data_IF_185078911381
#
_entry.id   IF_185078911381
#
_cell.length_a   1.000
_cell.length_b   1.000
_cell.length_c   1.000
_cell.angle_alpha   90.00
_cell.angle_beta   90.00
_cell.angle_gamma   90.00
#
_symmetry.space_group_name_H-M   'P 1'
#
loop_
_entity.id
_entity.type
_entity.pdbx_description
1 polymer ?
#
# COMPACT_ATOMS: atom_id res chain seq x y z
N UNK A 1 -20.53 -8.73 0.18
CA UNK A 1 -20.00 -8.95 1.12
C UNK A 1 -19.98 -7.73 2.16
N UNK A 2 -19.95 -7.97 3.87
CA UNK A 2 -19.82 -6.91 4.63
C UNK A 2 -18.73 -5.88 4.14
N UNK A 3 -18.89 -5.16 3.95
CA UNK A 3 -17.77 -3.62 4.19
C UNK A 3 -16.89 -3.93 5.40
N UNK A 4 -16.92 -4.78 6.12
CA UNK A 4 -15.20 -4.94 7.04
C UNK A 4 -14.52 -5.77 6.53
N UNK A 5 -14.99 -6.77 6.49
CA UNK A 5 -14.20 -7.91 5.56
C UNK A 5 -13.22 -7.27 4.17
N UNK A 6 -14.05 -6.71 3.81
CA UNK A 6 -13.41 -6.34 2.39
C UNK A 6 -12.16 -5.14 2.56
N UNK A 7 -12.55 -4.25 3.57
CA UNK A 7 -11.56 -3.44 4.28
C UNK A 7 -10.81 -3.70 4.85
N UNK A 8 -10.97 -4.99 5.39
CA UNK A 8 -9.49 -5.98 5.99
C UNK A 8 -8.83 -6.34 5.13
N UNK A 9 -9.62 -7.32 3.74
CA UNK A 9 -8.82 -7.97 3.02
C UNK A 9 -7.68 -6.23 2.04
N UNK A 10 -8.59 -4.83 2.09
CA UNK A 10 -7.83 -3.74 1.43
C UNK A 10 -6.82 -3.64 2.16
N UNK A 11 -6.26 -3.88 3.50
CA UNK A 11 -5.44 -3.57 4.33
C UNK A 11 -3.67 -4.34 3.86
N UNK A 12 -4.49 -5.63 3.99
CA UNK A 12 -3.44 -6.08 3.34
C UNK A 12 -2.64 -6.08 1.91
N UNK A 13 -3.22 -5.23 1.12
CA UNK A 13 -2.59 -5.17 0.03
C UNK A 13 -1.94 -3.77 -0.29
N UNK A 14 -1.03 -3.69 -0.89
CA UNK A 14 0.29 -2.71 -1.33
C UNK A 14 -0.46 -1.43 -0.90
N UNK A 15 0.09 0.26 -1.07
CA UNK A 15 -0.55 0.82 -1.94
C UNK A 15 -0.66 1.34 -3.13
N UNK A 16 0.33 0.67 -3.89
CA UNK A 16 -0.14 0.52 -5.41
C UNK A 16 -1.32 0.27 -6.30
N UNK A 17 -1.52 -1.22 -5.37
CA UNK A 17 -2.83 -2.22 -5.41
C UNK A 17 -3.89 -1.52 -5.38
N UNK A 18 -4.11 -0.63 -4.35
CA UNK A 18 -5.25 -0.15 -3.97
C UNK A 18 -5.88 1.22 -4.69
N UNK A 19 -4.27 2.06 -5.10
CA UNK A 19 -4.49 3.28 -6.05
C UNK A 19 -4.93 2.38 -8.00
N UNK A 20 -4.33 0.98 -8.13
CA UNK A 20 -5.48 0.11 -9.27
C UNK A 20 -6.98 -0.04 -9.10
N UNK A 21 -7.11 -0.01 -7.82
CA UNK A 21 -8.11 -0.65 -7.58
C UNK A 21 -9.43 0.65 -7.38
N UNK A 22 -8.85 2.23 -7.29
CA UNK A 22 -9.62 3.00 -7.84
C UNK A 22 -9.75 3.30 -9.17
N UNK A 23 -9.58 2.83 -10.09
CA UNK A 23 -9.99 2.65 -11.64
C UNK A 23 -11.05 1.60 -11.97
N UNK A 24 -11.01 1.04 -11.02
CA UNK A 24 -12.42 -0.61 -11.39
C UNK A 24 -13.93 -0.11 -11.10
N UNK A 25 -13.37 1.36 -10.30
CA UNK A 25 -15.42 2.05 -10.12
C UNK A 25 -15.23 2.53 -9.61
N UNK A 26 -16.78 3.72 -9.30
CA UNK A 26 -17.00 4.56 -8.18
C UNK A 26 -16.72 4.06 -6.72
N UNK A 27 -17.61 2.72 -7.12
CA UNK A 27 -17.67 2.07 -5.38
C UNK A 27 -16.25 1.68 -4.97
N UNK A 28 -15.11 1.00 -5.64
CA UNK A 28 -13.78 1.06 -5.19
C UNK A 28 -13.58 1.88 -5.17
N UNK A 29 -13.25 3.64 -5.72
CA UNK A 29 -12.85 5.05 -5.35
C UNK A 29 -13.68 5.28 -4.04
N UNK A 30 -14.53 4.74 -3.92
CA UNK A 30 -15.08 5.14 -2.66
C UNK A 30 -14.90 4.71 -1.68
N UNK A 31 -14.64 3.87 -1.48
CA UNK A 31 -14.02 2.95 -0.45
C UNK A 31 -12.58 2.54 -0.05
N UNK A 32 -11.83 3.15 -0.85
CA UNK A 32 -10.39 3.11 -0.88
C UNK A 32 -9.97 4.92 -0.59
N UNK A 33 -10.81 5.44 -1.00
CA UNK A 33 -11.11 6.57 -0.14
C UNK A 33 -11.46 7.19 1.13
N UNK A 34 -12.02 6.25 1.86
CA UNK A 34 -12.53 6.72 3.17
C UNK A 34 -11.32 6.50 4.32
N UNK A 35 -11.60 7.68 4.44
CA UNK A 35 -10.22 8.49 5.68
C UNK A 35 -9.74 7.54 6.71
N UNK A 36 -10.89 6.32 6.91
CA UNK A 36 -10.65 5.24 8.50
C UNK A 36 -9.63 4.27 7.45
N UNK A 37 -9.98 3.73 6.05
CA UNK A 37 -8.99 3.10 5.74
C UNK A 37 -7.42 3.70 4.93
N UNK A 38 -7.27 5.08 4.85
CA UNK A 38 -6.25 5.31 4.39
C UNK A 38 -5.10 5.35 6.12
N UNK A 39 -5.77 5.70 7.04
CA UNK A 39 -5.26 5.67 8.32
C UNK A 39 -5.04 4.10 9.06
N UNK A 40 -5.83 3.11 8.83
CA UNK A 40 -5.82 1.71 9.09
C UNK A 40 -4.35 1.50 8.11
N UNK A 41 -4.40 1.86 7.08
CA UNK A 41 -3.30 1.62 5.68
C UNK A 41 -2.31 1.84 6.28
N UNK A 42 -2.52 3.21 6.72
CA UNK A 42 -0.75 3.81 7.05
C UNK A 42 -0.06 3.21 8.17
N UNK A 43 -0.87 2.77 9.38
CA UNK A 43 -0.27 2.09 10.65
C UNK A 43 0.35 0.88 10.16
N UNK A 44 -0.37 -0.20 8.97
CA UNK A 44 0.34 -1.25 8.43
C UNK A 44 1.44 -1.43 7.86
N UNK A 45 1.36 -0.19 6.60
CA UNK A 45 2.15 -0.12 5.83
C UNK A 45 2.72 1.18 5.91
N UNK A 46 3.58 1.49 6.85
CA UNK A 46 4.11 2.85 6.95
C UNK A 46 4.53 3.18 5.72
N UNK A 47 4.23 4.40 5.01
CA UNK A 47 5.11 5.10 4.20
C UNK A 47 6.10 4.69 4.29
N UNK A 48 7.80 4.18 4.03
CA UNK A 48 8.71 4.48 3.65
C UNK A 48 8.57 5.57 2.43
N UNK A 49 7.79 6.23 2.76
CA UNK A 49 8.63 7.80 1.81
C UNK A 49 9.92 8.36 2.41
N UNK A 50 10.46 7.99 1.71
CA UNK A 50 11.77 8.46 2.08
C UNK A 50 11.19 9.93 1.29
N UNK A 51 11.49 10.88 2.06
CA UNK A 51 11.95 12.35 2.52
C UNK A 51 12.61 12.42 1.19
N UNK A 52 12.65 12.32 -0.04
CA UNK A 52 13.10 13.11 -1.02
C UNK A 52 14.18 14.29 -1.43
N UNK A 53 14.00 14.79 0.29
CA UNK A 53 14.82 16.29 0.11
C UNK A 53 16.13 16.09 -0.27
N UNK A 54 16.72 16.37 -2.08
CA UNK A 54 17.39 16.16 -2.63
C UNK A 54 18.03 14.86 -3.14
N UNK A 55 18.88 14.76 -4.55
CA UNK A 55 19.45 13.08 -4.29
C UNK A 55 18.76 12.15 -4.94
N UNK A 56 18.27 11.98 -5.86
CA UNK A 56 17.60 10.62 -6.91
C UNK A 56 18.39 9.47 -6.08
N UNK A 57 17.33 8.65 -5.42
CA UNK A 57 17.42 7.12 -5.35
C UNK A 57 16.56 6.69 -4.35
N UNK A 58 15.18 7.16 -4.69
CA UNK A 58 14.34 6.13 -3.69
C UNK A 58 14.09 4.65 -3.84
N UNK A 59 15.16 3.54 -3.18
CA UNK A 59 15.16 2.22 -3.12
C UNK A 59 13.74 2.25 -2.57
N UNK A 60 13.26 1.27 -3.07
CA UNK A 60 12.20 0.71 -2.40
C UNK A 60 12.67 -0.36 -1.70
N UNK A 61 12.58 -0.90 -0.84
CA UNK A 61 13.12 -2.27 0.39
C UNK A 61 11.37 -2.49 0.28
N UNK A 62 10.50 -3.20 -0.39
CA UNK A 62 9.91 -4.58 -0.39
C UNK A 62 10.50 -5.08 1.35
N UNK A 63 9.15 -4.94 2.13
CA UNK A 63 9.52 -6.08 3.58
C UNK A 63 8.42 -7.42 2.51
N UNK A 64 9.06 -7.86 1.39
CA UNK A 64 9.09 -9.67 1.42
C UNK A 64 10.61 -9.94 2.00
N UNK A 65 10.41 -10.11 2.97
CA UNK A 65 11.50 -11.56 3.31
C UNK A 65 11.93 -12.34 2.66
N UNK A 66 13.04 -12.10 1.60
CA UNK A 66 13.19 -13.09 0.63
C UNK A 66 14.60 -12.61 0.46
N UNK A 67 15.77 -13.30 1.47
CA UNK A 67 17.57 -13.04 1.17
C UNK A 67 17.59 -14.12 0.66
N UNK A 68 17.62 -13.78 -0.41
CA UNK A 68 18.22 -14.20 -1.79
C UNK A 68 19.62 -13.76 -2.62
N UNK A 69 20.48 -14.29 -0.88
CA UNK A 69 21.87 -14.25 -1.42
C UNK A 69 22.73 -14.25 -2.90
N UNK A 70 23.27 -13.67 -3.18
CA UNK A 70 24.18 -13.48 -4.45
C UNK A 70 25.44 -13.37 -4.32
N UNK A 71 25.87 -15.07 -4.30
CA UNK A 71 27.12 -15.49 -4.10
C UNK A 71 27.84 -15.49 -5.59
N UNK A 72 29.03 -14.41 -5.83
CA UNK A 72 29.76 -14.76 -6.96
C UNK A 72 30.88 -14.27 -6.51
#
# INVERSE_FOLDING_TARGET
LPTELLSEALLCLPAKELCRLRLVGRAWWALTSEPRLATAHSSRHPLFAGVSLGAHKIRFLDHEANTQQTRT
#
